data_IF_404187954885
#
_entry.id   IF_404187954885
#
_cell.length_a   1.000
_cell.length_b   1.000
_cell.length_c   1.000
_cell.angle_alpha   90.00
_cell.angle_beta   90.00
_cell.angle_gamma   90.00
#
_symmetry.space_group_name_H-M   'P 1'
#
loop_
_entity.id
_entity.type
_entity.pdbx_description
1 polymer ?
#
# COMPACT_ATOMS: atom_id res chain seq x y z
N UNK A 1 13.46 8.76 -14.60
CA UNK A 1 12.17 8.91 -15.47
C UNK A 1 12.34 8.06 -16.08
N UNK A 2 10.77 7.74 -16.33
CA UNK A 2 10.43 5.71 -17.17
C UNK A 2 9.53 5.20 -15.59
N UNK A 3 8.74 5.88 -14.38
CA UNK A 3 7.86 4.74 -13.73
C UNK A 3 6.48 5.01 -14.69
N UNK A 4 5.79 3.43 -14.81
CA UNK A 4 5.06 3.53 -15.06
C UNK A 4 4.16 2.84 -14.22
N UNK A 5 2.80 3.64 -13.53
CA UNK A 5 2.02 3.58 -12.28
C UNK A 5 1.23 2.57 -12.60
N UNK A 6 0.79 2.10 -13.22
CA UNK A 6 -0.06 0.84 -14.77
C UNK A 6 1.00 -0.76 -14.47
N UNK A 7 2.12 -1.02 -14.60
CA UNK A 7 2.63 -1.76 -14.67
C UNK A 7 2.90 -2.28 -13.21
N UNK A 8 2.94 -3.76 -13.12
CA UNK A 8 3.24 -4.28 -11.64
C UNK A 8 4.65 -4.04 -10.93
N UNK A 9 4.94 -3.84 -9.88
CA UNK A 9 6.34 -3.40 -9.76
C UNK A 9 7.05 -4.49 -9.55
N UNK A 10 7.20 -5.69 -10.40
CA UNK A 10 8.33 -6.83 -10.53
C UNK A 10 9.19 -6.38 -11.24
N UNK A 11 10.41 -7.16 -11.12
CA UNK A 11 11.52 -7.30 -11.65
C UNK A 11 11.49 -8.47 -12.71
N UNK A 12 10.52 -9.77 -12.70
CA UNK A 12 10.49 -10.62 -13.83
C UNK A 12 9.41 -10.85 -13.85
N UNK A 13 8.32 -10.78 -14.72
CA UNK A 13 7.02 -11.61 -15.17
C UNK A 13 6.36 -12.73 -14.01
N UNK A 14 7.11 -13.39 -13.87
CA UNK A 14 7.06 -15.01 -13.26
C UNK A 14 7.07 -14.10 -11.55
N UNK A 15 6.93 -13.18 -11.10
CA UNK A 15 7.41 -12.86 -10.31
C UNK A 15 5.85 -12.47 -9.42
N UNK A 16 5.44 -12.09 -7.90
CA UNK A 16 4.12 -11.97 -7.55
C UNK A 16 4.42 -11.24 -6.68
N UNK A 17 3.47 -9.94 -6.90
CA UNK A 17 3.57 -8.51 -5.45
C UNK A 17 3.17 -8.96 -4.47
N UNK A 18 3.50 -9.07 -3.46
CA UNK A 18 3.17 -9.34 -1.87
C UNK A 18 2.39 -8.34 -1.34
N UNK A 19 1.03 -7.86 -1.17
CA UNK A 19 0.59 -7.00 -0.72
C UNK A 19 0.17 -7.04 0.36
N UNK A 20 0.98 -6.54 1.50
CA UNK A 20 0.11 -6.55 2.92
C UNK A 20 -0.59 -5.82 3.33
N UNK A 21 -2.12 -5.75 3.47
CA UNK A 21 -3.06 -5.09 4.30
C UNK A 21 -3.37 -5.13 5.49
N UNK A 22 -3.54 -4.12 6.33
CA UNK A 22 -4.27 -3.82 7.93
C UNK A 22 -5.18 -2.82 7.58
N UNK A 23 -6.31 -3.68 8.28
CA UNK A 23 -7.72 -2.49 8.76
C UNK A 23 -7.66 -1.88 10.00
N UNK A 24 -7.43 -0.81 10.32
CA UNK A 24 -7.81 -0.33 11.63
C UNK A 24 -9.25 0.47 11.50
N UNK A 25 -9.87 0.06 12.44
CA UNK A 25 -11.37 0.36 12.95
C UNK A 25 -11.13 1.49 13.73
N UNK A 26 -11.50 2.59 13.65
CA UNK A 26 -11.34 3.99 14.24
C UNK A 26 -12.68 3.78 15.01
N UNK A 27 -13.57 4.14 14.45
CA UNK A 27 -15.16 4.37 14.94
C UNK A 27 -15.94 3.70 14.07
N UNK A 28 -16.93 2.75 14.39
CA UNK A 28 -18.68 2.53 14.38
C UNK A 28 -19.73 3.15 14.43
N UNK A 29 -19.71 3.94 12.53
CA UNK A 29 -21.12 5.31 12.61
C UNK A 29 -21.89 4.89 12.81
N UNK A 30 -22.76 3.38 12.22
CA UNK A 30 -24.17 3.04 12.22
C UNK A 30 -23.89 1.65 11.79
N UNK A 31 -25.04 0.76 12.48
CA UNK A 31 -25.14 -0.42 12.05
C UNK A 31 -26.99 -0.75 11.54
N UNK A 32 -27.42 -1.03 10.47
CA UNK A 32 -28.61 -1.55 10.28
C UNK A 32 -28.35 -2.94 9.88
N UNK A 33 -29.05 -3.91 11.32
CA UNK A 33 -29.18 -4.96 11.57
C UNK A 33 -30.03 -5.91 10.68
N UNK A 34 -31.20 -4.86 10.48
CA UNK A 34 -32.16 -5.83 9.38
C UNK A 34 -31.53 -5.91 7.60
N UNK A 35 -30.86 -4.96 7.17
CA UNK A 35 -30.14 -4.75 6.27
C UNK A 35 -28.72 -5.33 6.00
N UNK A 36 -28.07 -5.39 7.25
CA UNK A 36 -26.80 -6.39 7.92
C UNK A 36 -25.45 -5.37 7.36
N UNK A 37 -25.77 -4.10 7.25
CA UNK A 37 -25.12 -2.57 6.50
C UNK A 37 -24.34 -2.21 7.99
N UNK A 38 -22.98 -2.02 7.62
CA UNK A 38 -22.10 -0.95 8.60
C UNK A 38 -21.60 -0.05 8.45
N UNK A 39 -21.82 0.88 8.67
CA UNK A 39 -21.05 2.58 8.62
C UNK A 39 -19.88 2.67 9.76
N UNK A 40 -18.58 2.79 8.72
CA UNK A 40 -17.49 2.57 10.18
C UNK A 40 -16.70 3.76 9.01
N UNK A 41 -15.68 4.48 10.16
CA UNK A 41 -14.56 5.21 10.05
C UNK A 41 -13.01 4.23 10.10
N UNK A 42 -12.83 4.12 9.43
CA UNK A 42 -10.96 2.77 9.10
C UNK A 42 -9.87 3.50 8.24
N UNK A 43 -8.85 3.55 8.64
CA UNK A 43 -7.88 3.54 8.30
C UNK A 43 -7.56 2.18 7.24
N UNK A 44 -7.45 2.45 6.27
CA UNK A 44 -6.93 1.08 5.07
C UNK A 44 -5.25 1.72 5.29
N UNK A 45 -4.55 0.51 5.63
CA UNK A 45 -2.77 0.46 5.50
C UNK A 45 -2.48 -0.65 4.87
N UNK A 46 -2.04 0.12 3.40
CA UNK A 46 -1.28 -0.89 2.75
C UNK A 46 -0.07 -0.92 2.50
N UNK A 47 0.99 -1.86 2.54
CA UNK A 47 2.39 -1.99 1.82
C UNK A 47 2.65 -3.03 0.97
N UNK A 48 3.22 -2.69 0.07
CA UNK A 48 4.07 -3.39 -1.41
C UNK A 48 5.18 -2.80 -1.09
N UNK A 49 6.00 -3.26 -2.17
CA UNK A 49 7.46 -2.79 -2.07
C UNK A 49 7.35 -2.68 -3.59
N UNK A 50 7.78 -2.05 -4.18
CA UNK A 50 7.65 -1.10 -5.52
C UNK A 50 9.75 -1.45 -5.81
N UNK A 51 9.74 -2.22 -6.73
CA UNK A 51 11.00 -2.08 -7.55
C UNK A 51 11.60 -1.16 -8.37
N UNK A 52 10.90 -0.46 -8.90
CA UNK A 52 10.91 0.99 -9.62
C UNK A 52 11.35 1.74 -9.21
N UNK A 53 11.02 2.07 -7.91
CA UNK A 53 11.09 3.37 -7.00
C UNK A 53 12.17 3.06 -5.78
N UNK A 54 13.18 2.12 -6.52
CA UNK A 54 14.66 2.21 -6.02
C UNK A 54 15.40 3.35 -6.50
N UNK A 55 16.19 4.02 -5.82
CA UNK A 55 16.79 5.01 -5.79
C UNK A 55 18.55 5.14 -5.06
N UNK A 56 19.48 5.12 -4.97
CA UNK A 56 21.21 5.38 -4.29
C UNK A 56 21.07 6.56 -3.56
N UNK A 57 20.86 6.09 -2.16
CA UNK A 57 21.11 6.94 -0.84
C UNK A 57 22.23 8.18 -0.94
N UNK A 58 23.52 8.07 -1.59
CA UNK A 58 24.66 8.69 -1.97
C UNK A 58 24.40 9.78 -2.77
N UNK A 59 23.76 9.66 -3.94
CA UNK A 59 23.02 10.22 -4.88
C UNK A 59 22.42 11.79 -4.63
N UNK A 60 21.79 11.33 -3.27
CA UNK A 60 20.81 12.24 -2.90
C UNK A 60 21.26 12.75 -1.05
N UNK A 61 22.33 12.58 -0.80
CA UNK A 61 23.15 13.54 0.52
C UNK A 61 22.47 12.58 1.64
N UNK A 62 21.98 11.39 1.47
CA UNK A 62 21.41 10.56 2.28
C UNK A 62 22.38 9.48 3.29
N UNK A 63 23.33 10.20 4.15
CA UNK A 63 24.30 9.18 4.59
C UNK A 63 23.80 8.78 5.56
N UNK A 64 23.82 7.50 5.88
CA UNK A 64 23.11 6.65 6.93
C UNK A 64 24.51 6.88 8.22
N UNK A 65 23.40 7.80 8.89
CA UNK A 65 24.16 7.63 10.71
C UNK A 65 24.59 6.87 11.49
#
# INVERSE_FOLDING_TARGET
>A
QGYNPLVRPTQHSNETVVVSFGLLLVQLIHVYEKEQIMKTNTWLHMKWYDSQLRWNPERYGLKII
#
